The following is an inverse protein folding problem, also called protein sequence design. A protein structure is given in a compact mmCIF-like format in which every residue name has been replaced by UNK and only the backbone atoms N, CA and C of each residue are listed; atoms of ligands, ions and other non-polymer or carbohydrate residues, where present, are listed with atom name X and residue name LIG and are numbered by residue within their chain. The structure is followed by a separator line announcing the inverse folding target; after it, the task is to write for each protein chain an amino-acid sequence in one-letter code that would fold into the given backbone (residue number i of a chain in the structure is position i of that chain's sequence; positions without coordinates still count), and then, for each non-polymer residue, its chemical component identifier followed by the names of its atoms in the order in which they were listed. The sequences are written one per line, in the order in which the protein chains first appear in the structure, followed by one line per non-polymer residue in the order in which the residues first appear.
data_IF_208077700218
#
_entry.id   IF_208077700218
#
_cell.length_a   1.000
_cell.length_b   1.000
_cell.length_c   1.000
_cell.angle_alpha   90.00
_cell.angle_beta   90.00
_cell.angle_gamma   90.00
#
_symmetry.space_group_name_H-M   'P 1'
#
loop_
_entity.id
_entity.type
_entity.pdbx_description
1 polymer ?
#
# COMPACT_ATOMS: atom_id res chain seq x y z
N UNK A 1 6.49 9.48 4.66
CA UNK A 1 6.07 9.39 3.65
C UNK A 1 6.11 8.08 3.46
N UNK A 2 5.23 6.92 3.19
CA UNK A 2 5.55 5.43 3.42
C UNK A 2 6.02 5.38 1.97
N UNK A 3 6.88 4.40 1.60
CA UNK A 3 6.88 3.64 0.23
C UNK A 3 6.98 2.38 0.06
N UNK A 4 7.02 1.67 -1.12
CA UNK A 4 6.95 0.16 -1.24
C UNK A 4 7.35 0.01 -2.42
N UNK A 5 8.41 -0.73 -2.27
CA UNK A 5 8.60 -1.73 -4.00
C UNK A 5 7.83 -2.47 -4.50
N UNK A 6 6.93 -2.15 -5.46
CA UNK A 6 6.54 -3.24 -6.36
C UNK A 6 7.28 -3.66 -6.92
N UNK A 7 7.90 -4.66 -6.68
CA UNK A 7 9.18 -5.71 -8.07
C UNK A 7 8.77 -6.96 -8.24
N UNK A 8 7.70 -6.82 -8.00
CA UNK A 8 7.15 -8.46 -8.51
C UNK A 8 5.92 -8.63 -8.40
N UNK A 9 5.03 -9.75 -8.80
CA UNK A 9 3.74 -10.03 -8.19
C UNK A 9 2.98 -10.60 -7.37
N UNK A 10 4.39 -11.25 -6.82
CA UNK A 10 4.44 -11.52 -5.01
C UNK A 10 4.04 -10.21 -4.41
N UNK A 11 5.47 -9.55 -4.58
CA UNK A 11 5.23 -7.96 -3.98
C UNK A 11 3.76 -7.11 -3.99
N UNK A 12 3.38 -7.04 -5.06
CA UNK A 12 1.53 -6.51 -4.94
C UNK A 12 1.29 -7.48 -4.26
N UNK A 13 0.71 -8.48 -4.47
CA UNK A 13 0.13 -9.24 -4.04
C UNK A 13 0.38 -9.38 -2.21
N UNK A 14 1.19 -9.00 -1.54
CA UNK A 14 1.40 -8.99 -0.08
C UNK A 14 0.74 -7.71 0.16
N UNK A 15 1.13 -6.45 -0.84
CA UNK A 15 0.72 -5.07 -0.68
C UNK A 15 -0.99 -4.75 -0.44
N UNK A 16 -1.69 -5.33 -1.66
CA UNK A 16 -3.06 -5.69 -1.66
C UNK A 16 -3.29 -6.39 -0.66
N UNK A 17 -3.30 -7.37 0.04
CA UNK A 17 -3.79 -8.11 1.26
C UNK A 17 -3.39 -7.31 2.41
N UNK A 18 -2.35 -6.74 2.90
CA UNK A 18 -2.30 -5.19 3.93
C UNK A 18 -3.80 -4.17 3.84
N UNK A 19 -3.47 -3.85 2.68
CA UNK A 19 -4.30 -2.67 2.08
C UNK A 19 -5.98 -3.15 2.54
N UNK A 20 -6.18 -4.80 2.23
CA UNK A 20 -7.76 -5.29 2.77
C UNK A 20 -7.48 -5.53 3.99
N UNK A 21 -6.83 -5.99 5.18
CA UNK A 21 -6.77 -5.82 6.51
C UNK A 21 -6.90 -4.81 6.96
N UNK A 22 -6.85 -3.63 6.43
CA UNK A 22 -7.15 -2.46 6.73
C UNK A 22 -8.46 -1.25 6.02
N UNK A 23 -9.17 -2.57 5.39
CA UNK A 23 -10.16 -1.82 4.73
C UNK A 23 -11.00 -1.15 5.51
N UNK A 24 -11.55 -1.78 6.75
CA UNK A 24 -12.50 -1.27 7.51
C UNK A 24 -12.42 0.24 8.52
N UNK A 25 -10.68 -0.06 8.60
CA UNK A 25 -9.82 1.00 9.53
C UNK A 25 -9.91 2.69 8.25
N UNK A 26 -9.48 2.17 7.22
CA UNK A 26 -8.90 2.93 6.79
C UNK A 26 -8.70 2.64 4.90
N UNK A 27 -8.74 3.42 3.98
CA UNK A 27 -8.63 3.56 2.85
C UNK A 27 -7.11 3.78 2.55
N UNK A 28 -6.50 2.97 1.53
CA UNK A 28 -5.01 2.80 1.14
C UNK A 28 -5.03 3.62 -0.11
N UNK A 29 -4.25 4.56 -0.26
CA UNK A 29 -4.12 5.01 -1.85
C UNK A 29 -2.47 4.58 -2.36
N UNK A 30 -2.35 4.28 -3.17
CA UNK A 30 -1.60 3.88 -3.76
C UNK A 30 -0.45 4.53 -4.79
N UNK A 31 -0.07 5.75 -4.73
CA UNK A 31 0.64 6.99 -5.79
C UNK A 31 2.21 6.35 -6.00
N UNK A 32 2.09 7.22 -7.62
CA UNK A 32 3.21 6.69 -8.58
C UNK A 32 3.28 8.12 -9.03
N UNK A 33 3.94 9.55 -8.96
CA UNK A 33 4.07 10.27 -10.01
C UNK A 33 2.82 10.47 -9.99
N UNK A 34 1.82 10.84 -10.69
CA UNK A 34 0.57 11.66 -10.77
C UNK A 34 -0.66 10.84 -11.36
N UNK A 35 -0.33 9.21 -10.83
CA UNK A 35 -1.41 8.32 -10.93
C UNK A 35 -1.32 7.94 -9.65
N UNK A 36 -2.55 7.83 -8.93
CA UNK A 36 -3.50 7.06 -7.69
C UNK A 36 -4.17 6.11 -8.01
N UNK A 37 -3.40 5.10 -7.45
CA UNK A 37 -4.47 3.66 -7.72
C UNK A 37 -4.83 3.52 -5.94
N UNK A 38 -6.64 2.80 -6.03
CA UNK A 38 -6.51 1.95 -4.96
C UNK A 38 -5.90 0.68 -4.38
N UNK A 39 -5.23 0.68 -2.98
CA UNK A 39 -4.45 -0.31 -2.61
C UNK A 39 -5.22 -1.64 -2.69
N UNK A 40 -6.09 -1.18 -2.66
CA UNK A 40 -7.00 -3.10 -2.96
C UNK A 40 -7.27 -3.52 -4.64
N UNK A 41 -6.75 -2.72 -5.49
CA UNK A 41 -7.26 -2.46 -6.67
C UNK A 41 -5.88 -3.74 -7.50
N UNK A 42 -6.28 -4.81 -7.62
CA UNK A 42 -5.16 -5.64 -8.52
C UNK A 42 -4.78 -5.66 -9.53
N UNK A 43 -5.76 -5.12 -10.75
CA UNK A 43 -4.68 -4.20 -12.14
C UNK A 43 -4.65 -2.78 -11.40
N UNK A 44 -5.00 -1.59 -10.85
CA UNK A 44 -4.11 -0.84 -10.49
C UNK A 44 -2.70 -0.57 -9.26
N UNK A 45 -3.07 -1.81 -8.92
CA UNK A 45 -1.70 -1.76 -8.38
C UNK A 45 -0.34 -2.86 -9.32
N UNK A 46 -1.01 -3.44 -10.02
CA UNK A 46 0.01 -3.78 -10.61
C UNK A 46 0.14 -3.41 -12.06
N UNK A 47 -0.59 -2.20 -12.36
CA UNK A 47 0.03 -1.33 -13.36
C UNK A 47 1.35 -0.51 -12.94
N UNK A 48 1.85 -0.48 -11.83
CA UNK A 48 2.60 0.17 -11.25
C UNK A 48 3.81 -1.00 -10.83
N UNK A 49 3.57 -1.96 -11.51
CA UNK A 49 4.70 -2.89 -10.93
C UNK A 49 6.01 -2.24 -11.91
N UNK A 50 7.38 -3.00 -11.05
CA UNK A 50 8.41 -2.32 -11.39
C UNK A 50 8.45 -0.92 -10.59
N UNK A 51 7.78 -0.54 -9.89
CA UNK A 51 8.17 0.67 -9.47
C UNK A 51 7.77 0.85 -8.09
N UNK A 52 8.76 2.27 -7.18
CA UNK A 52 8.54 2.20 -5.75
C UNK A 52 7.81 3.54 -5.90
N UNK A 53 6.60 2.98 -4.85
CA UNK A 53 5.80 3.68 -5.09
C UNK A 53 5.39 4.75 -3.87
N UNK A 54 4.35 5.67 -3.76
CA UNK A 54 3.83 5.76 -2.00
C UNK A 54 2.53 5.57 -1.54
N UNK A 55 2.86 4.80 -0.17
CA UNK A 55 1.60 3.87 0.10
C UNK A 55 0.94 4.86 1.32
N UNK A 56 -0.13 5.54 1.18
CA UNK A 56 -0.67 6.45 1.63
C UNK A 56 -2.63 6.32 2.32
N UNK A 57 -2.41 5.55 3.81
CA UNK A 57 -3.42 5.54 4.32
C UNK A 57 -4.05 7.05 4.54
N UNK A 58 -5.74 6.88 4.52
CA UNK A 58 -6.30 8.14 4.50
C UNK A 58 -7.04 7.91 5.70
N UNK A 59 -6.43 8.15 6.99
CA UNK A 59 -6.56 8.53 8.27
C UNK A 59 -5.50 8.96 8.72
N UNK A 60 -6.59 10.02 10.18
CA UNK A 60 -5.68 10.80 10.71
C UNK A 60 -5.55 10.29 12.54
N UNK A 61 -6.10 9.38 12.40
CA UNK A 61 -5.67 8.04 13.96
C UNK A 61 -4.48 7.84 13.79
N UNK A 62 -3.11 8.30 14.92
CA UNK A 62 -1.97 7.93 15.17
C UNK A 62 -1.69 5.67 15.35
N UNK A 63 -2.88 5.93 15.93
CA UNK A 63 -2.47 4.34 16.55
C UNK A 63 -2.46 3.30 15.42
N UNK A 64 -3.32 4.01 13.88
CA UNK A 64 -3.96 2.80 13.14
C UNK A 64 -2.86 2.87 11.67
N UNK A 65 -1.96 4.64 11.98
CA UNK A 65 -0.83 4.76 11.29
C UNK A 65 0.30 4.33 11.86
N UNK A 66 0.61 4.21 12.92
CA UNK A 66 1.60 3.50 13.64
C UNK A 66 1.84 1.75 13.50
N UNK A 67 0.14 1.63 13.42
CA UNK A 67 -0.11 0.12 13.45
C UNK A 67 0.55 -0.30 11.67
N UNK A 68 -0.07 0.43 10.96
CA UNK A 68 0.01 0.07 9.39
C UNK A 68 1.61 0.27 8.84
N UNK A 69 1.99 1.42 9.10
CA UNK A 69 3.38 1.79 9.11
C UNK A 69 4.43 0.28 9.80
N UNK A 70 4.17 -0.36 10.95
CA UNK A 70 4.80 -2.00 11.32
C UNK A 70 4.44 -3.01 10.71
N UNK A 71 2.86 -2.80 9.93
CA UNK A 71 2.95 -4.00 9.33
C UNK A 71 3.77 -4.19 7.97
N UNK A 72 3.89 -2.52 7.56
CA UNK A 72 4.18 -2.36 6.03
C UNK A 72 5.57 -2.45 6.12
N UNK A 73 6.04 -2.44 7.06
CA UNK A 73 7.41 -2.92 6.95
C UNK A 73 8.29 -4.73 7.30
N UNK A 74 7.17 -4.99 7.41
CA UNK A 74 7.23 -6.51 7.84
C UNK A 74 7.13 -7.04 6.33
N UNK A 75 6.40 -6.14 5.66
CA UNK A 75 6.05 -7.16 4.34
C UNK A 75 6.88 -6.59 3.48
N UNK A 76 7.82 -5.65 3.79
CA UNK A 76 9.03 -5.27 2.71
C UNK A 76 10.49 -6.64 3.02
N UNK A 77 9.87 -7.45 3.67
CA UNK A 77 11.35 -9.03 4.28
C UNK A 77 10.96 -9.55 3.06
#
# INVERSE_FOLDING_TARGET
MLSFNIDSKESAEKLIRLCEKYHEKTEVDIIYGRQTVDGRSLLGVMSLAGNFVTVDPQTNDKAVLEQFKNDLEKIKQ
#
